data_IF_938467488982
#
_entry.id   IF_938467488982
#
_cell.length_a   1.000
_cell.length_b   1.000
_cell.length_c   1.000
_cell.angle_alpha   90.00
_cell.angle_beta   90.00
_cell.angle_gamma   90.00
#
_symmetry.space_group_name_H-M   'P 1'
#
loop_
_entity.id
_entity.type
_entity.pdbx_description
1 polymer ?
#
# COMPACT_ATOMS: atom_id res chain seq x y z
N UNK A 1 -4.22 -17.30 1.76
CA UNK A 1 -2.98 -16.71 2.62
C UNK A 1 -3.03 -15.38 3.46
N UNK A 2 -3.55 -15.38 4.47
CA UNK A 2 -3.03 -14.17 5.35
C UNK A 2 -1.45 -13.77 5.59
N UNK A 3 -1.76 -11.83 5.39
CA UNK A 3 -0.56 -11.10 5.27
C UNK A 3 0.67 -11.83 5.71
N UNK A 4 0.43 -12.35 6.64
CA UNK A 4 2.19 -13.10 7.23
C UNK A 4 3.05 -13.86 6.23
N UNK A 5 2.85 -13.81 4.64
CA UNK A 5 3.56 -14.41 4.04
C UNK A 5 4.19 -13.07 2.94
N UNK A 6 2.60 -12.08 2.53
CA UNK A 6 2.90 -11.09 1.65
C UNK A 6 3.84 -10.19 2.26
N UNK A 7 4.10 -9.67 3.17
CA UNK A 7 4.80 -8.86 4.27
C UNK A 7 6.37 -9.35 4.09
N UNK A 8 6.92 -10.47 4.24
CA UNK A 8 8.15 -11.37 4.44
C UNK A 8 8.58 -10.90 2.68
N UNK A 9 7.89 -11.61 1.97
CA UNK A 9 7.98 -11.81 0.55
C UNK A 9 8.04 -10.15 -0.17
N UNK A 10 7.10 -9.67 0.47
CA UNK A 10 7.58 -7.44 -0.56
C UNK A 10 8.76 -7.02 0.12
N UNK A 11 9.03 -7.32 1.32
CA UNK A 11 10.47 -6.89 2.05
C UNK A 11 11.38 -6.91 1.18
N UNK A 12 11.64 -8.73 1.13
CA UNK A 12 12.60 -9.38 0.13
C UNK A 12 12.72 -8.46 -1.39
N UNK A 13 11.14 -8.70 -2.24
CA UNK A 13 11.55 -7.96 -3.10
C UNK A 13 11.84 -6.77 -3.41
N UNK A 14 11.23 -5.91 -2.56
CA UNK A 14 11.86 -4.21 -2.85
C UNK A 14 13.15 -4.08 -2.19
N UNK A 15 13.79 -4.69 -0.94
CA UNK A 15 15.04 -4.73 -0.88
C UNK A 15 16.73 -5.10 -2.21
N UNK A 16 16.45 -6.02 -2.90
CA UNK A 16 16.57 -6.92 -3.82
C UNK A 16 16.52 -5.39 -4.81
N UNK A 17 15.46 -4.91 -5.10
CA UNK A 17 15.36 -3.84 -5.88
C UNK A 17 15.72 -2.53 -5.76
N UNK A 18 16.10 -2.37 -4.14
CA UNK A 18 17.12 -1.22 -3.87
C UNK A 18 18.26 -1.90 -4.00
N UNK A 19 18.46 -2.59 -4.01
CA UNK A 19 20.29 -3.29 -3.91
C UNK A 19 20.48 -2.87 -5.77
N UNK A 20 19.91 -3.26 -6.55
CA UNK A 20 19.88 -2.89 -8.16
C UNK A 20 20.03 -1.43 -8.43
N UNK A 21 19.16 -1.09 -7.65
CA UNK A 21 19.49 0.74 -8.28
C UNK A 21 20.86 1.52 -7.62
N UNK A 22 21.80 0.51 -6.83
CA UNK A 22 23.34 1.33 -6.58
C UNK A 22 23.74 0.68 -4.85
N UNK A 23 24.65 1.64 -4.70
CA UNK A 23 25.32 1.45 -2.72
C UNK A 23 24.26 1.57 -2.35
N UNK A 24 23.91 0.99 -1.08
CA UNK A 24 22.62 1.00 -0.37
C UNK A 24 23.55 1.08 0.91
N UNK A 25 23.14 2.36 1.87
CA UNK A 25 23.53 2.53 3.47
C UNK A 25 22.29 2.25 4.31
N UNK A 26 23.38 2.15 5.55
CA UNK A 26 22.29 1.81 6.98
C UNK A 26 20.30 2.65 6.80
N UNK A 27 20.74 3.85 6.51
CA UNK A 27 19.70 4.40 6.08
C UNK A 27 19.00 3.85 4.84
N UNK A 28 19.09 3.87 4.00
CA UNK A 28 18.23 3.07 2.76
C UNK A 28 17.84 1.85 3.31
N UNK A 29 18.45 1.33 3.68
CA UNK A 29 18.04 -0.12 4.26
C UNK A 29 17.02 -0.04 5.20
N UNK A 30 17.10 1.15 6.20
CA UNK A 30 15.67 0.99 7.34
C UNK A 30 14.70 1.38 6.43
N UNK A 31 15.10 2.88 5.61
CA UNK A 31 14.05 3.70 4.74
C UNK A 31 13.23 2.48 3.88
N UNK A 32 13.66 1.34 2.97
CA UNK A 32 13.79 0.87 1.87
C UNK A 32 12.61 -0.57 2.79
N UNK A 33 12.82 -0.70 3.72
CA UNK A 33 12.20 -1.91 4.71
C UNK A 33 10.72 -1.24 5.00
N UNK A 34 10.90 -0.26 5.43
CA UNK A 34 9.52 0.68 5.78
C UNK A 34 8.87 0.82 4.63
N UNK A 35 9.08 1.32 3.79
CA UNK A 35 8.79 1.20 2.26
C UNK A 35 7.77 -0.52 1.79
N UNK A 36 8.75 -0.79 1.46
CA UNK A 36 8.32 -2.02 1.65
C UNK A 36 7.65 -3.03 2.32
N UNK A 37 7.51 -3.16 3.43
CA UNK A 37 6.32 -3.61 4.62
C UNK A 37 5.60 -2.95 4.27
N UNK A 38 5.53 -1.54 4.11
CA UNK A 38 3.89 -0.79 3.54
C UNK A 38 2.92 -1.60 1.98
N UNK A 39 3.85 -1.16 1.09
CA UNK A 39 3.65 -1.52 0.11
C UNK A 39 2.95 -3.06 -0.19
N UNK A 40 3.79 -4.06 0.34
CA UNK A 40 3.26 -5.33 0.79
C UNK A 40 1.82 -5.51 1.68
N UNK A 41 1.63 -4.49 2.40
CA UNK A 41 0.12 -4.87 3.35
C UNK A 41 -1.13 -3.75 2.52
N UNK A 42 -0.61 -2.94 2.05
CA UNK A 42 -1.81 -2.22 1.16
C UNK A 42 -2.82 -2.66 0.23
N UNK A 43 -2.22 -4.02 -0.74
CA UNK A 43 -3.32 -4.49 -1.12
C UNK A 43 -4.80 -5.33 0.08
N UNK A 44 -4.07 -5.48 1.14
CA UNK A 44 -4.75 -6.75 2.27
C UNK A 44 -5.82 -5.60 2.90
N UNK A 45 -5.67 -3.81 2.77
CA UNK A 45 -6.37 -2.88 3.34
C UNK A 45 -7.93 -3.35 3.16
N UNK A 46 -8.62 -3.24 1.78
CA UNK A 46 -9.82 -3.74 1.68
C UNK A 46 -9.86 -5.46 2.43
N UNK A 47 -9.73 -6.00 3.27
CA UNK A 47 -9.80 -6.84 3.87
C UNK A 47 -10.12 -6.40 5.31
N UNK A 48 -9.81 -5.42 5.43
CA UNK A 48 -10.43 -4.25 6.90
C UNK A 48 -11.45 -4.10 6.95
N UNK A 49 -12.79 -4.64 6.16
CA UNK A 49 -14.13 -4.78 6.51
C UNK A 49 -14.50 -4.93 8.36
N UNK A 50 -14.02 -5.59 8.71
CA UNK A 50 -14.21 -5.60 10.41
C UNK A 50 -13.01 -5.28 11.46
N UNK A 51 -12.19 -4.55 10.65
CA UNK A 51 -10.55 -3.96 11.60
C UNK A 51 -10.17 -2.74 10.99
N UNK A 52 -11.03 -1.67 11.13
CA UNK A 52 -10.33 -0.47 11.08
C UNK A 52 -9.26 -0.29 11.41
N UNK A 53 -9.29 -0.73 12.63
CA UNK A 53 -7.67 -0.27 13.61
C UNK A 53 -6.33 -0.82 12.94
N UNK A 54 -6.28 -1.22 11.50
CA UNK A 54 -5.50 -2.05 11.20
C UNK A 54 -5.69 -1.34 9.65
N UNK A 55 -6.07 -0.27 9.10
CA UNK A 55 -6.44 1.42 8.19
C UNK A 55 -4.97 2.10 9.26
N UNK A 56 -5.89 2.58 10.12
CA UNK A 56 -4.96 3.46 10.79
C UNK A 56 -3.69 2.92 10.98
N UNK A 57 -2.80 1.36 11.52
CA UNK A 57 -2.10 1.47 11.59
C UNK A 57 -1.15 1.74 10.16
N UNK A 58 -1.43 1.13 9.31
CA UNK A 58 -0.85 1.34 7.87
C UNK A 58 -1.00 2.91 7.59
N UNK A 59 -1.19 4.18 7.86
CA UNK A 59 -1.89 5.46 7.89
C UNK A 59 -0.64 5.66 8.92
N UNK A 60 -0.73 5.26 9.95
CA UNK A 60 0.32 5.59 11.09
C UNK A 60 1.93 5.61 10.77
N UNK A 61 2.12 4.21 9.88
CA UNK A 61 2.98 3.61 9.35
C UNK A 61 3.65 4.62 8.35
N UNK A 62 2.52 5.24 7.41
CA UNK A 62 3.17 5.56 6.50
C UNK A 62 3.94 7.16 6.64
N UNK A 63 2.50 7.98 7.72
CA UNK A 63 2.97 8.92 8.62
C UNK A 63 4.57 9.27 9.13
N UNK A 64 4.77 8.17 9.85
CA UNK A 64 5.97 8.22 10.43
C UNK A 64 7.44 7.74 9.10
N UNK A 65 6.81 7.03 9.00
CA UNK A 65 7.68 6.66 7.38
C UNK A 65 8.09 8.05 6.80
N UNK A 66 7.11 9.44 6.61
CA UNK A 66 7.18 10.24 5.63
C UNK A 66 8.03 11.01 6.93
N UNK A 67 7.23 11.56 8.04
CA UNK A 67 8.70 12.30 8.67
C UNK A 67 9.60 12.06 9.28
N UNK A 68 9.86 10.84 9.42
CA UNK A 68 11.59 10.12 9.32
C UNK A 68 12.39 10.39 8.27
N UNK A 69 11.84 10.24 7.07
CA UNK A 69 12.32 10.24 5.50
C UNK A 69 12.69 12.01 5.47
N UNK A 70 12.04 12.85 5.90
CA UNK A 70 11.85 14.66 5.72
C UNK A 70 13.09 14.93 6.42
N UNK A 71 12.95 14.57 7.72
CA UNK A 71 13.98 15.18 9.06
C UNK A 71 15.84 14.56 8.65
N UNK A 72 15.88 13.49 7.27
CA UNK A 72 17.06 13.19 7.07
C UNK A 72 17.32 13.57 6.30
N UNK A 73 16.22 13.71 5.09
CA UNK A 73 17.30 14.41 3.66
C UNK A 73 16.88 16.07 3.81
N UNK A 74 16.57 16.80 4.68
CA UNK A 74 15.98 17.94 4.93
C UNK A 74 15.51 18.43 3.55
N UNK A 75 14.60 17.53 3.13
CA UNK A 75 13.50 17.66 1.85
C UNK A 75 12.74 18.68 2.13
N UNK A 76 11.94 19.43 1.11
CA UNK A 76 10.55 19.62 1.23
C UNK A 76 9.69 18.62 1.56
N UNK A 77 8.75 18.98 2.82
CA UNK A 77 7.62 18.63 3.22
C UNK A 77 6.32 19.42 2.53
N UNK A 78 5.48 18.99 1.74
CA UNK A 78 3.73 19.22 1.49
C UNK A 78 3.45 18.83 2.51
N UNK A 79 2.53 19.61 3.58
CA UNK A 79 1.77 18.65 4.65
C UNK A 79 0.64 18.55 4.19
N UNK A 80 0.10 18.84 3.06
CA UNK A 80 -1.21 18.58 2.43
C UNK A 80 -0.81 17.19 1.55
N UNK A 81 0.23 16.35 1.29
CA UNK A 81 0.20 15.12 1.16
C UNK A 81 -0.45 14.34 1.79
N UNK A 82 0.27 14.26 2.83
CA UNK A 82 -0.80 13.45 3.69
C UNK A 82 -1.54 13.03 3.82
N UNK A 83 -2.87 14.00 3.99
CA UNK A 83 -4.68 14.06 3.77
C UNK A 83 -4.57 13.24 2.35
N UNK A 84 -4.38 14.29 1.66
CA UNK A 84 -4.25 12.66 0.26
C UNK A 84 -4.47 11.49 -0.14
N UNK A 85 -2.78 10.88 0.95
CA UNK A 85 -2.42 9.66 0.94
C UNK A 85 -3.42 9.20 1.96
N UNK A 86 -4.14 9.27 3.05
CA UNK A 86 -4.94 9.31 4.04
C UNK A 86 -6.26 8.84 2.77
N UNK A 87 -6.53 9.76 2.16
CA UNK A 87 -7.74 9.84 1.46
C UNK A 87 -7.67 8.64 0.22
N UNK A 88 -6.40 8.13 -0.30
CA UNK A 88 -6.14 7.21 -1.33
C UNK A 88 -6.43 5.44 -0.40
N UNK A 89 -6.40 5.79 0.88
CA UNK A 89 -5.61 4.60 1.73
C UNK A 89 -7.78 4.48 2.01
N UNK A 90 -8.19 5.44 2.36
CA UNK A 90 -9.68 5.47 2.84
C UNK A 90 -10.34 4.86 1.49
N UNK A 91 -10.16 5.47 0.42
CA UNK A 91 -10.47 5.15 -1.13
C UNK A 91 -10.45 3.22 -1.34
N UNK A 92 -9.24 2.88 -0.30
CA UNK A 92 -8.93 1.42 -0.94
C UNK A 92 -9.31 0.71 0.48
N UNK A 93 -9.59 1.18 1.56
CA UNK A 93 -10.58 0.64 2.45
C UNK A 93 -11.96 0.46 2.60
N UNK A 94 -12.67 1.84 1.76
CA UNK A 94 -14.36 1.38 1.60
C UNK A 94 -13.99 0.53 0.12
N UNK A 95 -13.07 -0.05 -0.55
CA UNK A 95 -13.34 -0.89 -1.36
C UNK A 95 -13.97 -2.49 -1.11
N UNK A 96 -14.94 -2.96 -1.83
CA UNK A 96 -15.53 -4.25 -1.70
C UNK A 96 -14.01 -5.29 -1.19
N UNK A 97 -14.31 -6.45 -0.64
CA UNK A 97 -13.10 -7.07 -0.75
C UNK A 97 -12.91 -7.56 -1.69
N UNK A 98 -11.23 -7.42 -1.61
CA UNK A 98 -10.63 -7.75 -3.31
C UNK A 98 -10.86 -7.54 -4.71
N UNK A 99 -11.38 -6.56 -4.28
CA UNK A 99 -11.66 -5.70 -5.84
C UNK A 99 -11.00 -4.46 -6.31
N UNK A 100 -10.29 -3.38 -5.67
CA UNK A 100 -9.40 -2.48 -6.02
C UNK A 100 -8.35 -2.56 -5.63
N UNK A 101 -8.21 -3.09 -4.96
CA UNK A 101 -6.46 -2.28 -3.88
C UNK A 101 -5.58 -3.91 -4.69
N UNK A 102 -6.55 -4.81 -4.83
CA UNK A 102 -6.16 -6.20 -5.40
C UNK A 102 -5.31 -5.51 -7.11
N UNK A 103 -5.31 -4.74 -7.92
CA UNK A 103 -5.36 -4.34 -8.83
C UNK A 103 -3.64 -3.56 -9.74
N UNK A 104 -3.25 -3.37 -10.63
CA UNK A 104 -2.58 -3.18 -11.31
C UNK A 104 -2.77 -1.12 -11.69
N UNK A 105 -4.08 -0.58 -11.37
CA UNK A 105 -4.79 0.71 -11.03
C UNK A 105 -4.09 1.03 -9.58
N UNK A 106 -4.24 -0.02 -8.58
CA UNK A 106 -3.96 1.01 -7.39
C UNK A 106 -2.96 0.66 -7.53
N UNK A 107 -1.83 -0.59 -8.05
CA UNK A 107 0.08 -0.65 -7.76
C UNK A 107 0.05 1.09 -8.65
N UNK A 108 -0.31 1.38 -9.60
CA UNK A 108 -0.06 2.83 -10.11
C UNK A 108 -0.55 3.71 -8.72
N UNK A 109 -1.23 3.63 -8.63
CA UNK A 109 -1.93 5.02 -7.66
C UNK A 109 -1.18 5.05 -6.60
N UNK A 110 -1.30 3.99 -5.83
CA UNK A 110 -0.23 4.44 -4.62
C UNK A 110 1.21 4.56 -4.67
N UNK A 111 2.01 4.06 -5.55
CA UNK A 111 3.07 4.25 -6.63
C UNK A 111 3.21 5.54 -6.60
N UNK A 112 2.34 5.72 -7.12
CA UNK A 112 2.49 7.75 -7.96
C UNK A 112 2.71 8.49 -6.78
N UNK A 113 1.56 8.07 -5.74
CA UNK A 113 1.08 9.06 -4.63
C UNK A 113 2.77 8.85 -3.55
N UNK A 114 3.22 7.54 -3.52
CA UNK A 114 4.27 7.40 -2.65
C UNK A 114 5.19 8.53 -3.17
N UNK A 115 5.94 8.58 -4.72
CA UNK A 115 6.50 8.79 -5.40
C UNK A 115 6.08 10.71 -5.10
N UNK A 116 5.01 11.34 -4.91
CA UNK A 116 4.61 12.24 -4.75
C UNK A 116 5.07 12.96 -3.60
N UNK A 117 5.27 11.91 -2.49
CA UNK A 117 5.55 12.45 -1.02
C UNK A 117 6.48 12.11 -0.93
N UNK A 118 7.90 11.22 -1.79
CA UNK A 118 9.08 10.94 -1.41
C UNK A 118 9.85 10.39 -2.53
N UNK A 119 10.09 11.84 -3.29
CA UNK A 119 10.19 11.97 -4.91
C UNK A 119 11.70 11.16 -4.45
N UNK A 120 11.45 10.38 -4.60
CA UNK A 120 12.94 9.00 -5.06
C UNK A 120 12.97 7.93 -5.88
N UNK A 121 13.33 8.20 -6.64
CA UNK A 121 13.13 6.82 -7.55
C UNK A 121 13.22 5.47 -7.07
N UNK A 122 14.37 5.24 -6.13
CA UNK A 122 15.06 3.92 -5.49
C UNK A 122 13.78 3.49 -4.49
N UNK A 123 13.54 4.48 -3.63
CA UNK A 123 12.75 4.18 -2.71
C UNK A 123 11.26 3.78 -3.45
N UNK A 124 10.83 4.96 -4.30
CA UNK A 124 9.33 4.35 -5.21
C UNK A 124 9.64 3.23 -5.88
N UNK A 125 10.85 2.67 -6.37
CA UNK A 125 10.86 1.24 -7.10
C UNK A 125 10.68 0.45 -6.27
N UNK A 126 11.50 0.50 -5.20
CA UNK A 126 11.12 -0.45 -3.75
C UNK A 126 9.57 -0.72 -3.44
N UNK A 127 9.37 0.33 -3.39
CA UNK A 127 7.75 0.22 -3.17
C UNK A 127 6.53 -0.49 -3.94
N UNK A 128 7.01 -0.11 -5.75
CA UNK A 128 6.35 -0.50 -6.59
C UNK A 128 6.43 -1.89 -6.26
N UNK A 129 7.78 -2.59 -6.61
CA UNK A 129 8.32 -3.96 -6.86
C UNK A 129 7.83 -4.51 -5.38
N UNK A 130 7.71 -4.26 -4.24
CA UNK A 130 7.03 -4.66 -3.51
C UNK A 130 5.44 -4.97 -3.13
N UNK A 131 5.20 -3.87 -3.83
CA UNK A 131 3.42 -3.91 -3.64
C UNK A 131 3.27 -5.42 -5.15
N UNK A 132 3.92 -5.01 -6.43
CA UNK A 132 4.03 -6.16 -7.03
C UNK A 132 3.83 -7.27 -7.05
N UNK A 133 4.69 -7.70 -5.92
CA UNK A 133 4.90 -8.99 -5.63
C UNK A 133 3.73 -9.66 -4.35
N UNK A 134 2.76 -8.68 -3.56
CA UNK A 134 1.53 -9.40 -3.45
C UNK A 134 0.82 -9.19 -4.45
N UNK A 135 0.30 -8.76 -5.64
CA UNK A 135 -0.42 -9.17 -6.44
C UNK A 135 0.00 -10.39 -7.25
N UNK A 136 1.53 -11.04 -7.79
CA UNK A 136 1.97 -11.94 -8.40
C UNK A 136 1.61 -13.06 -7.02
N UNK A 137 1.70 -13.10 -6.36
CA UNK A 137 1.79 -13.87 -4.74
C UNK A 137 -0.27 -14.59 -5.15
N UNK A 138 -0.91 -13.63 -4.92
CA UNK A 138 -2.05 -13.49 -5.00
C UNK A 138 -2.19 -14.05 -6.52
N UNK A 139 -1.83 -13.85 -7.56
CA UNK A 139 -2.06 -14.85 -8.79
C UNK A 139 -1.33 -16.22 -8.92
N UNK A 140 -0.37 -16.54 -7.88
CA UNK A 140 -0.13 -17.91 -8.23
C UNK A 140 -1.06 -18.26 -6.99
N UNK A 141 -1.28 -18.08 -6.11
CA UNK A 141 -2.16 -18.82 -4.86
C UNK A 141 -3.81 -18.51 -5.45
N UNK A 142 -4.12 -18.70 -7.12
CA UNK A 142 -5.08 -18.55 -7.97
C UNK A 142 -6.21 -17.93 -6.69
N UNK A 143 -6.08 -16.83 -6.06
CA UNK A 143 -7.36 -16.41 -5.58
C UNK A 143 -8.05 -15.41 -6.44
N UNK A 144 -9.24 -15.44 -6.52
CA UNK A 144 -10.52 -14.70 -7.66
C UNK A 144 -9.50 -13.19 -6.72
N UNK A 145 -9.17 -12.24 -7.59
CA UNK A 145 -9.04 -11.17 -7.88
C UNK A 145 -9.06 -10.40 -8.92
N UNK A 146 -9.66 -9.26 -9.35
CA UNK A 146 -9.93 -8.09 -10.47
C UNK A 146 -8.30 -7.36 -10.58
N UNK A 147 -7.67 -7.62 -11.06
CA UNK A 147 -6.31 -7.27 -11.56
C UNK A 147 -6.50 -5.75 -12.52
N UNK A 148 -7.42 -6.05 -13.31
CA UNK A 148 -7.64 -4.70 -14.07
C UNK A 148 -8.60 -3.26 -13.63
N UNK A 149 -9.38 -3.48 -12.02
CA UNK A 149 -10.44 -2.88 -11.08
C UNK A 149 -11.54 -3.41 -11.75
N UNK A 150 -11.87 -4.22 -12.90
CA UNK A 150 -13.08 -4.09 -13.51
C UNK A 150 -14.19 -4.99 -12.40
N UNK A 151 -15.10 -3.87 -11.65
CA UNK A 151 -15.66 -4.71 -10.60
C UNK A 151 -16.64 -5.32 -11.19
N UNK A 152 -16.69 -6.74 -10.84
CA UNK A 152 -18.07 -7.80 -10.95
C UNK A 152 -19.11 -7.23 -10.14
N UNK A 153 -20.23 -7.58 -10.76
CA UNK A 153 -21.65 -6.31 -10.25
C UNK A 153 -22.30 -6.65 -8.79
N UNK A 154 -22.18 -8.32 -8.59
CA UNK A 154 -23.18 -8.48 -7.76
C UNK A 154 -22.83 -8.11 -6.08
N UNK A 155 -22.04 -7.79 -5.40
CA UNK A 155 -21.74 -7.48 -4.53
C UNK A 155 -22.23 -5.57 -4.04
N UNK A 156 -22.72 -5.11 -4.90
CA UNK A 156 -23.06 -4.06 -4.38
C UNK A 156 -24.44 -3.88 -3.76
N UNK A 157 -25.05 -4.71 -2.78
CA UNK A 157 -25.91 -4.36 -1.72
C UNK A 157 -25.38 -4.62 -0.62
N UNK A 158 -24.18 -4.98 -0.20
CA UNK A 158 -24.19 -4.91 1.19
C UNK A 158 -22.94 -3.90 1.73
N UNK A 159 -22.31 -3.32 0.58
CA UNK A 159 -21.75 -2.28 1.07
C UNK A 159 -22.90 -0.72 1.14
N UNK A 160 -23.39 -0.73 0.77
CA UNK A 160 -25.11 0.75 0.71
C UNK A 160 -25.41 0.07 2.20
N UNK A 161 -26.25 -0.96 2.36
CA UNK A 161 -26.58 -1.52 4.27
C UNK A 161 -25.72 -1.20 4.83
N UNK A 162 -24.17 -1.62 5.02
CA UNK A 162 -23.28 -1.25 6.23
C UNK A 162 -23.11 -0.07 6.38
N UNK A 163 -23.43 0.76 5.22
CA UNK A 163 -23.18 2.33 6.06
C UNK A 163 -24.28 3.19 6.94
N UNK A 164 -25.21 2.34 5.99
CA UNK A 164 -26.83 2.75 6.92
C UNK A 164 -26.70 2.09 8.28
N UNK A 165 -26.21 1.19 8.63
CA UNK A 165 -26.25 0.36 9.63
C UNK A 165 -24.79 1.30 10.93
N UNK A 166 -24.30 2.09 10.95
CA UNK A 166 -23.75 3.16 11.31
C UNK A 166 -24.12 4.57 11.93
N UNK A 167 -25.41 4.23 10.90
CA UNK A 167 -26.17 5.64 11.54
C UNK A 167 -26.89 5.17 12.33
N UNK A 168 -27.66 4.17 12.86
CA UNK A 168 -28.66 3.64 14.24
C UNK A 168 -27.54 3.28 15.26
#
# INVERSE_FOLDING_TARGET
>A
MLGRTHMPVGILCGMIALYETGPVSWLDLGCGCMAASLASTLPDCDQYNSRPLEAVYDIAKFSAFSILYMFIKKGHFEPLMIPIFAAVLIWGVLAPHRGRTHSFVALFIFTSCFYAFIPNDRYTLCFGISYLSHLVLDLLNKKENCYFGLYKKDMRLESVRQIVSWAH
#
